data_IF_225055897015
#
_entry.id   IF_225055897015
#
_cell.length_a   1.000
_cell.length_b   1.000
_cell.length_c   1.000
_cell.angle_alpha   90.00
_cell.angle_beta   90.00
_cell.angle_gamma   90.00
#
_symmetry.space_group_name_H-M   'P 1'
#
loop_
_entity.id
_entity.type
_entity.pdbx_description
1 polymer ?
#
# COMPACT_ATOMS: atom_id res chain seq x y z
N UNK A 1 -33.33 -13.18 25.59
CA UNK A 1 -32.19 -13.46 24.78
C UNK A 1 -30.85 -13.04 25.38
N UNK A 2 -29.81 -13.91 26.19
CA UNK A 2 -28.82 -13.47 27.08
C UNK A 2 -27.88 -13.55 25.61
N UNK A 3 -27.56 -12.41 24.70
CA UNK A 3 -25.96 -12.51 23.96
C UNK A 3 -24.66 -12.29 25.14
N UNK A 4 -23.89 -13.47 24.82
CA UNK A 4 -22.32 -12.79 25.71
C UNK A 4 -21.97 -11.74 25.01
N UNK A 5 -21.52 -11.12 26.32
CA UNK A 5 -20.88 -9.41 26.00
C UNK A 5 -19.17 -9.83 26.75
N UNK A 6 -18.09 -10.30 25.56
CA UNK A 6 -17.35 -10.74 25.95
C UNK A 6 -16.44 -9.16 26.56
N UNK A 7 -16.31 -9.18 27.56
CA UNK A 7 -15.76 -8.13 28.65
C UNK A 7 -14.56 -8.58 28.86
N UNK A 8 -13.44 -7.62 27.94
CA UNK A 8 -12.42 -7.26 27.72
C UNK A 8 -11.43 -6.54 28.48
N UNK A 9 -10.90 -6.31 29.43
CA UNK A 9 -9.68 -5.01 30.29
C UNK A 9 -9.49 -3.93 28.91
N UNK A 10 -9.62 -2.91 28.73
CA UNK A 10 -9.55 -2.07 28.05
C UNK A 10 -7.80 -1.98 27.37
N UNK A 11 -7.51 -2.67 26.33
CA UNK A 11 -6.05 -2.79 25.93
C UNK A 11 -5.13 -1.41 25.91
N UNK A 12 -5.54 -0.58 27.37
CA UNK A 12 -5.40 0.99 26.94
C UNK A 12 -3.12 0.70 26.88
N UNK A 13 -2.79 0.21 27.46
CA UNK A 13 -1.47 -0.04 27.65
C UNK A 13 -0.53 -0.46 26.30
N UNK A 14 -1.35 -0.99 25.53
CA UNK A 14 -0.87 -2.14 24.42
C UNK A 14 -1.24 -0.98 23.65
N UNK A 15 -2.86 -0.32 23.45
CA UNK A 15 -2.56 0.89 22.38
C UNK A 15 -1.73 2.40 22.39
N UNK A 16 -1.95 2.64 23.63
CA UNK A 16 -0.65 3.43 24.03
C UNK A 16 0.49 3.41 23.08
N UNK A 17 1.43 2.02 23.22
CA UNK A 17 2.66 1.47 22.83
C UNK A 17 2.48 1.73 21.74
N UNK A 18 1.66 0.78 20.47
CA UNK A 18 1.01 0.75 19.62
C UNK A 18 0.94 2.15 18.92
N UNK A 19 0.47 3.12 19.00
CA UNK A 19 0.64 4.20 18.87
C UNK A 19 1.82 4.95 19.09
N UNK A 20 2.58 5.22 20.16
CA UNK A 20 3.73 5.32 19.89
C UNK A 20 5.02 4.71 19.05
N UNK A 21 4.94 3.76 18.89
CA UNK A 21 5.66 3.14 17.33
C UNK A 21 5.02 3.57 16.15
N UNK A 22 3.66 3.53 16.10
CA UNK A 22 3.30 4.08 14.51
C UNK A 22 3.37 5.65 14.77
N UNK A 23 3.69 6.40 15.31
CA UNK A 23 4.23 7.70 15.27
C UNK A 23 5.19 8.05 14.82
N UNK A 24 6.37 6.73 15.75
CA UNK A 24 7.87 6.90 15.24
C UNK A 24 8.04 6.57 13.84
N UNK A 25 7.42 5.53 13.88
CA UNK A 25 7.57 5.00 12.49
C UNK A 25 6.14 4.77 11.07
N UNK A 26 5.83 6.23 11.08
CA UNK A 26 4.53 6.58 10.27
C UNK A 26 4.55 5.84 9.38
N UNK A 27 5.12 4.90 8.39
CA UNK A 27 5.23 3.74 7.27
C UNK A 27 5.05 2.87 7.62
N UNK A 28 5.39 2.01 8.66
CA UNK A 28 5.10 0.73 8.92
C UNK A 28 3.78 0.51 9.46
N UNK A 29 3.01 -0.98 8.70
CA UNK A 29 2.15 -1.44 8.64
C UNK A 29 2.10 -2.47 10.02
N UNK A 30 1.12 -2.75 10.12
CA UNK A 30 0.82 -4.00 11.80
C UNK A 30 1.76 -4.68 11.97
N UNK A 31 2.32 -5.57 10.72
CA UNK A 31 3.13 -6.91 10.58
C UNK A 31 4.37 -6.59 11.30
N UNK A 32 4.90 -4.89 10.83
CA UNK A 32 6.36 -4.72 11.15
C UNK A 32 6.17 -4.00 12.80
N UNK A 33 4.92 -3.29 13.10
CA UNK A 33 4.61 -3.23 14.55
C UNK A 33 4.87 -4.48 15.66
N UNK A 34 4.06 -5.48 15.03
CA UNK A 34 3.90 -6.45 15.36
C UNK A 34 5.35 -6.99 16.08
N UNK A 35 6.16 -7.40 15.00
CA UNK A 35 7.69 -7.80 15.42
C UNK A 35 8.52 -6.61 16.39
N UNK A 36 8.14 -5.25 16.15
CA UNK A 36 8.66 -4.31 16.92
C UNK A 36 8.37 -4.67 19.02
N UNK A 37 7.07 -4.92 18.53
CA UNK A 37 6.25 -4.71 19.88
C UNK A 37 6.45 -6.85 20.58
N UNK A 38 7.22 -7.43 19.68
CA UNK A 38 7.53 -8.59 20.16
C UNK A 38 9.03 -8.14 20.48
N UNK A 39 9.74 -8.07 20.12
CA UNK A 39 10.83 -7.64 20.50
C UNK A 39 10.71 -6.92 21.90
N UNK A 40 10.09 -6.26 22.11
CA UNK A 40 9.84 -5.69 23.70
C UNK A 40 9.02 -6.18 24.32
N UNK A 41 8.70 -7.80 24.08
CA UNK A 41 8.52 -8.68 24.99
C UNK A 41 6.75 -8.75 24.92
N UNK A 42 5.91 -8.36 24.01
CA UNK A 42 4.86 -8.16 24.25
C UNK A 42 3.94 -9.69 23.91
N UNK A 43 3.43 -10.47 24.49
CA UNK A 43 3.20 -12.15 23.80
C UNK A 43 1.60 -11.75 23.19
N UNK A 44 0.99 -10.87 23.32
CA UNK A 44 0.22 -10.94 21.91
C UNK A 44 0.24 -10.86 20.59
N UNK A 45 -0.64 -11.86 20.16
CA UNK A 45 -0.69 -12.58 18.90
C UNK A 45 -0.93 -11.63 17.63
N UNK A 46 -0.83 -11.69 16.41
CA UNK A 46 -0.57 -10.98 15.23
C UNK A 46 -1.87 -10.60 14.76
N UNK A 47 -2.94 -11.49 15.14
CA UNK A 47 -4.45 -11.09 15.33
C UNK A 47 -4.93 -9.81 15.93
N UNK A 48 -4.30 -10.10 17.19
CA UNK A 48 -4.75 -9.54 18.12
C UNK A 48 -4.59 -7.77 18.17
N UNK A 49 -3.08 -7.61 17.49
CA UNK A 49 -2.15 -6.41 17.17
C UNK A 49 -3.07 -5.73 15.70
N UNK A 50 -3.52 -6.47 15.02
CA UNK A 50 -4.03 -5.90 13.92
C UNK A 50 -5.35 -5.51 14.11
N UNK A 51 -5.68 -6.26 14.85
CA UNK A 51 -7.72 -5.73 15.50
C UNK A 51 -7.23 -4.24 15.94
N UNK A 52 -6.34 -3.76 17.03
CA UNK A 52 -6.30 -2.99 17.70
C UNK A 52 -5.50 -1.37 17.01
N UNK A 53 -4.32 -2.19 15.90
CA UNK A 53 -4.03 -0.99 14.76
C UNK A 53 -5.23 -0.64 14.03
N UNK A 54 -6.39 -1.90 13.48
CA UNK A 54 -7.63 -0.85 12.99
C UNK A 54 -8.48 -0.15 13.74
N UNK A 55 -8.54 -0.70 14.96
CA UNK A 55 -9.78 0.32 15.68
C UNK A 55 -8.90 1.77 16.32
N UNK A 56 -7.57 1.76 16.03
CA UNK A 56 -6.58 2.96 16.67
C UNK A 56 -6.22 4.14 15.67
N UNK A 57 -7.07 3.23 14.09
CA UNK A 57 -7.16 4.04 12.62
C UNK A 57 -5.72 4.15 12.33
N UNK A 58 -4.58 3.33 12.58
CA UNK A 58 -3.72 3.53 11.88
C UNK A 58 -2.83 3.23 10.98
N UNK A 59 -3.66 2.84 9.95
CA UNK A 59 -3.74 2.49 8.69
C UNK A 59 -2.91 3.53 7.58
N UNK A 60 -1.62 3.22 7.23
CA UNK A 60 -0.73 4.12 6.45
C UNK A 60 -1.67 4.25 5.08
N UNK A 61 -2.17 5.82 4.96
CA UNK A 61 -2.72 6.14 4.00
C UNK A 61 -1.67 6.09 2.80
N UNK A 62 -2.43 5.81 1.58
CA UNK A 62 -2.03 5.71 0.65
C UNK A 62 -1.68 6.84 -0.03
N UNK A 63 -0.65 7.46 -0.46
CA UNK A 63 -0.62 8.66 -1.64
C UNK A 63 -1.08 8.73 -2.48
N UNK A 64 -2.61 9.19 -2.57
CA UNK A 64 -2.72 9.04 -4.15
C UNK A 64 -2.03 9.65 -5.19
N UNK A 65 -1.87 9.12 -5.99
CA UNK A 65 -1.14 9.19 -7.30
C UNK A 65 -1.67 10.36 -7.61
N UNK A 66 -0.74 11.57 -8.25
CA UNK A 66 -1.28 12.78 -9.44
C UNK A 66 -1.73 12.61 -10.06
N UNK A 67 -3.27 12.66 -10.28
CA UNK A 67 -3.83 12.52 -11.22
C UNK A 67 -2.87 13.41 -12.31
N UNK A 68 -2.42 12.40 -13.76
CA UNK A 68 -1.79 13.34 -14.55
C UNK A 68 -3.07 13.76 -15.29
N UNK A 69 -3.14 14.98 -15.81
CA UNK A 69 -3.90 15.40 -16.69
C UNK A 69 -3.84 14.64 -17.52
N UNK A 70 -5.21 13.94 -17.94
CA UNK A 70 -5.69 13.36 -19.44
C UNK A 70 -5.90 14.77 -20.39
N UNK A 71 -5.00 15.22 -20.46
CA UNK A 71 -5.32 16.20 -21.60
C UNK A 71 -6.14 15.36 -23.27
N UNK A 72 -6.75 16.17 -23.22
CA UNK A 72 -7.16 15.94 -24.92
C UNK A 72 -6.20 15.56 -26.01
N UNK A 73 -5.65 14.62 -26.17
CA UNK A 73 -4.87 14.46 -27.16
C UNK A 73 -4.95 14.88 -28.86
N UNK A 74 -4.42 15.70 -29.02
CA UNK A 74 -4.57 16.38 -30.58
C UNK A 74 -4.69 15.36 -31.33
N UNK A 75 -5.80 15.47 -32.02
CA UNK A 75 -5.71 14.65 -33.44
C UNK A 75 -4.69 14.07 -34.05
N UNK A 76 -4.47 13.29 -34.68
CA UNK A 76 -3.10 12.69 -35.44
C UNK A 76 -3.31 13.15 -36.80
N UNK A 77 -2.69 13.76 -37.25
CA UNK A 77 -2.73 14.91 -38.24
C UNK A 77 -2.80 13.51 -39.53
N UNK A 78 -3.08 13.46 -40.66
CA UNK A 78 -2.87 12.53 -41.85
C UNK A 78 -2.65 13.25 -42.93
N UNK A 79 -1.42 13.09 -43.47
CA UNK A 79 -0.95 13.66 -44.52
C UNK A 79 -1.68 12.69 -45.72
N UNK A 80 -1.68 14.13 -46.74
CA UNK A 80 -2.01 13.18 -48.59
C UNK A 80 -1.42 13.01 -48.91
N UNK A 81 -0.01 12.58 -48.93
CA UNK A 81 1.01 11.80 -49.47
C UNK A 81 1.34 10.74 -49.14
N UNK A 82 1.74 10.13 -49.75
CA UNK A 82 2.72 8.37 -49.52
C UNK A 82 3.55 9.38 -48.95
N UNK A 83 4.51 8.18 -48.33
CA UNK A 83 5.71 8.33 -47.56
C UNK A 83 6.35 9.79 -46.56
N UNK A 84 5.26 10.54 -46.80
CA UNK A 84 5.27 11.79 -46.22
C UNK A 84 5.11 12.09 -44.26
N UNK A 85 5.11 10.97 -43.79
CA UNK A 85 4.87 10.77 -42.17
C UNK A 85 5.31 9.31 -41.76
N UNK A 86 6.44 8.93 -41.16
CA UNK A 86 6.58 7.65 -40.81
C UNK A 86 6.40 7.58 -39.01
N UNK A 87 5.85 6.79 -38.53
CA UNK A 87 5.71 6.75 -37.10
C UNK A 87 6.52 5.54 -36.29
N UNK A 88 7.38 5.20 -35.68
CA UNK A 88 7.75 4.49 -35.33
C UNK A 88 7.91 3.87 -34.21
N UNK A 89 7.06 2.74 -33.56
CA UNK A 89 7.34 2.78 -32.01
C UNK A 89 7.70 1.22 -31.37
N UNK A 90 8.75 1.07 -30.31
CA UNK A 90 9.01 0.01 -30.60
C UNK A 90 8.34 -0.76 -29.14
N UNK A 91 8.24 -2.35 -29.72
CA UNK A 91 7.76 -3.38 -28.69
C UNK A 91 8.71 -4.01 -27.78
N UNK A 92 8.81 -3.60 -26.43
CA UNK A 92 9.79 -4.66 -25.76
C UNK A 92 8.91 -5.52 -25.27
N UNK A 93 9.21 -6.91 -25.50
CA UNK A 93 8.85 -8.51 -24.82
C UNK A 93 9.77 -8.72 -23.71
N UNK A 94 9.10 -9.61 -23.08
CA UNK A 94 9.57 -10.18 -21.61
C UNK A 94 9.65 -11.53 -22.20
N UNK A 95 10.50 -12.24 -21.39
CA UNK A 95 9.82 -14.16 -21.11
C UNK A 95 8.72 -14.27 -20.30
N UNK A 96 8.25 -15.55 -20.67
CA UNK A 96 7.38 -15.79 -19.76
C UNK A 96 7.78 -16.21 -18.19
N UNK A 97 8.66 -16.19 -17.97
CA UNK A 97 9.09 -15.84 -16.39
C UNK A 97 9.84 -14.14 -16.25
N UNK A 98 8.63 -13.12 -16.85
CA UNK A 98 9.38 -12.49 -16.68
C UNK A 98 10.50 -11.48 -16.92
N UNK A 99 11.57 -12.14 -17.69
CA UNK A 99 12.78 -11.58 -17.81
C UNK A 99 13.15 -10.44 -18.80
N UNK A 100 13.34 -9.53 -18.88
CA UNK A 100 13.61 -9.08 -20.10
C UNK A 100 14.90 -9.28 -21.25
N UNK A 101 14.50 -8.84 -22.56
CA UNK A 101 16.10 -9.14 -22.98
C UNK A 101 16.69 -7.82 -22.65
N UNK A 102 18.05 -8.12 -22.13
CA UNK A 102 19.62 -7.52 -22.15
C UNK A 102 19.90 -6.70 -23.61
N UNK A 103 20.00 -5.93 -23.81
CA UNK A 103 20.42 -4.57 -24.41
C UNK A 103 22.10 -4.63 -24.62
#
# INVERSE_FOLDING_TARGET
>A
MIRYRSHREPDTVLRGRLRDLANERRRFGYRRLFVLLRREGEPSGINRIYRLYREEGLTVRRRRARRKAVGTRAPILVEARPNARWSLDFVHDQFANGQRFRA
#
